data_IF_721018785981
#
_entry.id   IF_721018785981
#
_cell.length_a   1.000
_cell.length_b   1.000
_cell.length_c   1.000
_cell.angle_alpha   90.00
_cell.angle_beta   90.00
_cell.angle_gamma   90.00
#
_symmetry.space_group_name_H-M   'P 1'
#
loop_
_entity.id
_entity.type
_entity.pdbx_description
1 polymer ?
#
# COMPACT_ATOMS: atom_id res chain seq x y z
N UNK A 1 -18.03 29.79 25.98
CA UNK A 1 -19.48 29.76 25.62
C UNK A 1 -19.31 28.99 24.30
N UNK A 2 -20.19 28.49 24.10
CA UNK A 2 -20.93 28.26 23.00
C UNK A 2 -21.98 28.39 22.16
N UNK A 3 -22.83 28.53 21.37
CA UNK A 3 -23.87 27.61 20.69
C UNK A 3 -23.43 27.49 19.11
N UNK A 4 -23.69 26.27 18.49
CA UNK A 4 -24.81 25.45 18.09
C UNK A 4 -25.69 26.05 17.32
N UNK A 5 -26.09 25.65 16.27
CA UNK A 5 -25.86 24.13 15.12
C UNK A 5 -26.28 24.39 13.74
N UNK A 6 -26.57 23.05 13.78
CA UNK A 6 -27.69 22.09 12.75
C UNK A 6 -28.55 22.69 11.62
N UNK A 7 -28.85 22.72 10.48
CA UNK A 7 -28.97 21.27 9.79
C UNK A 7 -29.67 21.81 8.28
N UNK A 8 -29.33 20.98 7.65
CA UNK A 8 -29.85 19.51 6.99
C UNK A 8 -29.66 19.33 5.53
N UNK A 9 -28.47 18.03 5.15
CA UNK A 9 -29.44 16.39 4.56
C UNK A 9 -29.50 16.64 3.21
N UNK A 10 -28.99 15.66 2.67
CA UNK A 10 -29.62 14.62 1.19
C UNK A 10 -28.13 13.90 0.35
N UNK A 11 -28.75 12.83 0.73
CA UNK A 11 -28.57 11.53 -0.31
C UNK A 11 -26.79 11.20 -0.41
N UNK A 12 -26.70 9.92 0.11
CA UNK A 12 -26.60 8.68 -0.30
C UNK A 12 -25.67 8.33 -1.89
N UNK A 13 -24.69 7.55 -2.05
CA UNK A 13 -24.47 7.18 -3.06
C UNK A 13 -23.54 6.10 -2.54
N UNK A 14 -23.79 4.88 -2.98
CA UNK A 14 -22.88 3.77 -1.89
C UNK A 14 -22.40 3.30 -3.39
N UNK A 15 -21.26 1.85 -3.31
CA UNK A 15 -19.96 2.17 -4.01
C UNK A 15 -20.18 0.80 -5.03
N UNK A 16 -19.84 1.29 -6.57
CA UNK A 16 -19.82 0.56 -7.49
C UNK A 16 -19.42 -1.09 -6.89
N UNK A 17 -19.49 -2.20 -6.66
CA UNK A 17 -19.15 -3.45 -7.20
C UNK A 17 -19.95 -3.47 -8.32
N UNK A 18 -19.26 -3.69 -9.64
CA UNK A 18 -19.39 -5.01 -10.57
C UNK A 18 -18.34 -6.04 -10.58
N UNK A 19 -18.71 -7.13 -10.14
CA UNK A 19 -18.49 -8.17 -10.38
C UNK A 19 -19.14 -8.79 -11.71
N UNK A 20 -18.12 -9.11 -12.63
CA UNK A 20 -18.34 -10.11 -14.07
C UNK A 20 -16.59 -9.75 -14.91
N UNK A 21 -16.16 -11.51 -14.18
CA UNK A 21 -15.82 -12.10 -15.25
C UNK A 21 -15.00 -12.15 -16.47
N UNK A 22 -13.37 -12.03 -16.32
CA UNK A 22 -12.45 -12.47 -17.27
C UNK A 22 -11.30 -13.67 -16.69
N UNK A 23 -12.35 -14.95 -16.81
CA UNK A 23 -11.48 -15.81 -17.16
C UNK A 23 -10.01 -15.98 -16.28
N UNK A 24 -9.74 -16.33 -15.50
CA UNK A 24 -8.83 -17.13 -14.82
C UNK A 24 -8.77 -17.92 -15.59
N UNK A 25 -7.09 -18.76 -15.95
CA UNK A 25 -7.03 -19.78 -17.09
C UNK A 25 -6.45 -20.74 -15.77
N UNK A 26 -7.49 -21.25 -15.64
CA UNK A 26 -6.50 -22.79 -14.41
C UNK A 26 -6.31 -23.57 -15.33
N UNK A 27 -4.72 -23.92 -14.82
CA UNK A 27 -4.23 -25.19 -15.42
C UNK A 27 -4.34 -26.37 -14.40
N UNK A 28 -5.52 -27.35 -13.80
CA UNK A 28 -5.38 -28.25 -13.32
C UNK A 28 -4.95 -29.15 -14.01
N UNK A 29 -3.66 -29.47 -13.38
CA UNK A 29 -3.38 -31.20 -14.04
C UNK A 29 -4.37 -32.22 -13.62
N UNK A 30 -4.95 -33.18 -14.46
CA UNK A 30 -5.85 -34.24 -14.28
C UNK A 30 -5.05 -34.84 -14.76
N UNK A 31 -4.04 -35.67 -13.76
CA UNK A 31 -3.51 -37.08 -13.95
C UNK A 31 -4.53 -38.07 -13.82
N UNK A 32 -4.61 -38.88 -14.98
CA UNK A 32 -4.51 -40.07 -15.27
C UNK A 32 -5.84 -40.68 -14.70
N UNK A 33 -7.15 -40.37 -16.14
CA UNK A 33 -7.81 -41.81 -16.33
C UNK A 33 -8.02 -42.31 -17.62
N UNK A 34 -7.08 -42.71 -18.16
CA UNK A 34 -7.51 -44.06 -19.45
C UNK A 34 -8.29 -43.68 -20.14
N UNK A 35 -7.83 -43.54 -21.29
CA UNK A 35 -8.53 -43.86 -22.51
C UNK A 35 -7.95 -44.49 -23.49
N UNK A 36 -8.00 -46.16 -23.27
CA UNK A 36 -7.96 -47.25 -24.14
C UNK A 36 -8.60 -46.81 -25.47
N UNK A 37 -7.90 -46.90 -26.90
CA UNK A 37 -8.71 -47.22 -27.90
C UNK A 37 -9.19 -48.78 -28.05
N UNK A 38 -10.24 -48.72 -28.92
CA UNK A 38 -10.21 -50.27 -29.61
C UNK A 38 -11.93 -50.26 -29.68
N UNK A 39 -12.75 -50.54 -30.44
CA UNK A 39 -12.67 -50.81 -32.30
C UNK A 39 -14.24 -51.09 -32.65
N UNK A 40 -14.26 -50.52 -34.22
CA UNK A 40 -15.17 -50.97 -34.80
C UNK A 40 -16.18 -52.53 -34.53
N UNK A 41 -17.40 -52.25 -34.16
CA UNK A 41 -17.82 -53.53 -34.03
C UNK A 41 -18.57 -54.03 -35.48
N UNK A 42 -17.43 -55.32 -36.00
CA UNK A 42 -17.83 -55.82 -37.05
C UNK A 42 -19.45 -56.46 -36.97
N UNK A 43 -19.88 -56.45 -38.30
CA UNK A 43 -21.24 -57.01 -38.14
C UNK A 43 -21.25 -57.52 -39.57
N UNK A 44 -20.87 -59.01 -39.70
CA UNK A 44 -21.32 -59.37 -40.68
C UNK A 44 -21.66 -60.97 -39.99
N UNK A 45 -22.87 -61.38 -39.75
CA UNK A 45 -23.48 -62.62 -39.68
C UNK A 45 -24.86 -62.58 -39.87
N UNK A 46 -24.89 -63.16 -41.04
CA UNK A 46 -26.34 -63.33 -41.55
C UNK A 46 -26.30 -64.37 -42.46
N UNK A 47 -26.16 -65.91 -42.87
CA UNK A 47 -26.72 -66.75 -43.58
C UNK A 47 -26.72 -68.03 -42.99
N UNK A 48 -28.42 -68.52 -42.96
CA UNK A 48 -29.29 -69.44 -42.23
C UNK A 48 -29.01 -70.96 -42.51
N UNK A 49 -29.19 -71.69 -41.28
CA UNK A 49 -30.09 -72.88 -40.88
C UNK A 49 -29.84 -73.79 -41.86
N UNK A 50 -28.76 -74.88 -41.98
CA UNK A 50 -28.43 -76.21 -41.99
C UNK A 50 -29.65 -76.97 -40.99
N UNK A 51 -31.04 -77.45 -42.21
CA UNK A 51 -31.42 -78.56 -41.16
C UNK A 51 -31.96 -79.46 -42.68
N UNK A 52 -31.48 -80.17 -43.24
CA UNK A 52 -31.89 -81.43 -43.50
C UNK A 52 -31.64 -82.86 -43.66
N UNK A 53 -31.90 -83.80 -42.64
CA UNK A 53 -31.69 -85.27 -43.15
C UNK A 53 -32.38 -86.11 -44.03
N UNK A 54 -31.88 -86.58 -44.76
CA UNK A 54 -32.76 -87.35 -45.57
C UNK A 54 -32.07 -88.77 -46.58
N UNK A 55 -31.53 -90.33 -45.68
CA UNK A 55 -31.60 -91.08 -46.65
C UNK A 55 -30.47 -91.01 -47.85
N UNK A 56 -29.73 -92.41 -47.26
CA UNK A 56 -28.61 -93.21 -47.53
C UNK A 56 -29.46 -94.31 -48.70
N UNK A 57 -28.96 -94.71 -49.91
CA UNK A 57 -29.08 -95.59 -50.70
C UNK A 57 -28.08 -96.13 -51.44
N UNK A 58 -27.29 -97.02 -51.51
CA UNK A 58 -26.48 -97.66 -52.19
C UNK A 58 -26.52 -98.44 -53.44
N UNK A 59 -25.59 -97.24 -54.26
CA UNK A 59 -26.02 -98.12 -56.03
C UNK A 59 -24.25 -98.14 -56.12
N UNK A 60 -23.64 -98.84 -55.89
CA UNK A 60 -23.01 -100.19 -57.55
C UNK A 60 -22.54 -99.74 -58.56
N UNK A 61 -21.07 -99.63 -58.21
CA UNK A 61 -20.28 -99.94 -59.22
C UNK A 61 -20.62 -101.27 -60.19
N UNK A 62 -20.82 -101.03 -62.04
CA UNK A 62 -19.25 -101.44 -62.13
C UNK A 62 -18.89 -100.93 -63.40
N UNK A 63 -17.58 -101.70 -63.56
CA UNK A 63 -16.70 -101.34 -64.77
C UNK A 63 -15.95 -99.84 -64.85
N UNK A 64 -14.48 -99.68 -65.08
CA UNK A 64 -13.85 -100.12 -65.42
C UNK A 64 -13.53 -99.00 -66.50
N UNK A 65 -12.88 -98.01 -66.22
CA UNK A 65 -12.09 -97.33 -67.48
C UNK A 65 -10.77 -96.73 -66.77
N UNK A 66 -9.76 -97.44 -67.19
CA UNK A 66 -8.48 -96.96 -66.31
C UNK A 66 -8.47 -95.20 -66.59
N UNK A 67 -8.69 -94.32 -65.89
CA UNK A 67 -8.59 -93.07 -66.05
C UNK A 67 -7.33 -92.96 -64.94
N UNK A 68 -6.43 -92.71 -65.05
CA UNK A 68 -4.94 -92.05 -64.69
C UNK A 68 -4.94 -91.76 -62.85
N UNK A 69 -4.16 -92.03 -62.39
CA UNK A 69 -3.30 -91.64 -61.06
C UNK A 69 -3.29 -89.80 -60.88
N UNK A 70 -3.57 -89.26 -62.17
CA UNK A 70 -3.33 -87.84 -62.46
C UNK A 70 -4.40 -86.76 -61.52
N UNK A 71 -5.72 -87.23 -61.24
CA UNK A 71 -6.61 -86.80 -60.44
C UNK A 71 -6.54 -86.68 -58.56
N UNK A 72 -5.34 -87.56 -58.07
CA UNK A 72 -5.21 -87.12 -56.99
C UNK A 72 -3.70 -87.12 -56.90
N UNK A 73 -3.19 -86.74 -58.02
CA UNK A 73 -1.83 -85.78 -57.79
C UNK A 73 -2.08 -83.88 -58.57
N UNK A 74 -2.96 -83.93 -58.84
CA UNK A 74 -3.53 -82.26 -58.91
C UNK A 74 -4.02 -82.36 -57.75
N UNK A 75 -4.87 -82.69 -56.90
CA UNK A 75 -5.49 -82.70 -55.52
C UNK A 75 -4.48 -81.96 -54.73
N UNK A 76 -3.15 -82.99 -54.92
CA UNK A 76 -1.90 -83.27 -53.70
C UNK A 76 -1.71 -81.75 -54.16
N UNK A 77 -1.23 -81.34 -55.40
CA UNK A 77 -0.66 -79.80 -55.98
C UNK A 77 -1.71 -78.82 -55.91
N UNK A 78 -2.40 -78.93 -55.42
CA UNK A 78 -3.60 -77.98 -55.26
C UNK A 78 -3.69 -77.60 -53.66
N UNK A 79 -3.39 -78.50 -53.12
CA UNK A 79 -3.18 -78.32 -51.21
C UNK A 79 -2.07 -77.80 -50.62
N UNK A 80 -0.90 -78.37 -51.72
CA UNK A 80 0.44 -77.35 -51.37
C UNK A 80 0.35 -76.09 -51.93
N UNK A 81 -0.16 -75.91 -53.12
CA UNK A 81 -0.20 -74.31 -53.61
C UNK A 81 -0.75 -74.03 -52.61
N UNK A 82 -2.07 -74.53 -52.13
CA UNK A 82 -3.11 -73.46 -51.26
C UNK A 82 -1.98 -73.09 -49.28
N UNK A 83 -1.37 -74.29 -49.22
CA UNK A 83 -0.26 -74.40 -47.95
C UNK A 83 0.66 -73.13 -48.44
N UNK A 84 1.67 -73.19 -49.30
CA UNK A 84 1.91 -71.97 -49.55
C UNK A 84 1.75 -70.48 -49.85
N UNK A 85 0.67 -70.22 -50.62
CA UNK A 85 -0.52 -69.08 -50.74
C UNK A 85 -0.65 -68.75 -49.33
N UNK A 86 -1.23 -69.72 -48.40
CA UNK A 86 -1.55 -69.33 -46.97
C UNK A 86 -0.40 -68.59 -46.47
N UNK A 87 0.91 -69.41 -46.63
CA UNK A 87 2.42 -68.96 -45.45
C UNK A 87 3.03 -67.72 -46.52
N UNK A 88 2.56 -67.78 -47.25
CA UNK A 88 2.92 -66.45 -48.29
C UNK A 88 2.28 -65.27 -47.29
N UNK A 89 0.90 -65.38 -47.27
CA UNK A 89 0.04 -64.03 -46.46
C UNK A 89 0.12 -64.24 -45.23
N UNK A 90 0.33 -65.15 -44.17
CA UNK A 90 0.72 -65.17 -43.20
C UNK A 90 2.35 -64.24 -42.90
N UNK A 91 3.02 -64.85 -43.75
CA UNK A 91 4.58 -63.70 -43.89
C UNK A 91 3.88 -62.31 -44.37
N UNK A 92 3.26 -61.73 -45.00
CA UNK A 92 3.01 -60.42 -45.53
C UNK A 92 2.04 -59.48 -44.67
N UNK A 93 1.48 -60.75 -44.11
CA UNK A 93 0.82 -59.96 -42.38
C UNK A 93 1.62 -59.72 -41.28
N UNK A 94 2.25 -60.40 -40.77
CA UNK A 94 3.05 -60.04 -39.72
C UNK A 94 4.49 -58.92 -40.39
N UNK A 95 4.88 -59.36 -41.51
CA UNK A 95 5.44 -58.39 -42.63
C UNK A 95 4.69 -56.86 -41.72
N UNK A 96 3.38 -56.53 -42.30
CA UNK A 96 2.98 -55.27 -42.30
C UNK A 96 2.26 -54.48 -40.76
N UNK A 97 2.33 -55.76 -40.22
CA UNK A 97 2.34 -55.77 -38.65
C UNK A 97 3.40 -55.02 -37.81
N UNK A 98 4.63 -55.87 -38.23
CA UNK A 98 5.93 -54.76 -37.73
C UNK A 98 5.93 -53.98 -38.56
N UNK A 99 6.13 -53.48 -39.34
CA UNK A 99 6.08 -52.73 -40.41
C UNK A 99 5.30 -50.87 -39.48
N UNK A 100 4.00 -51.27 -39.53
CA UNK A 100 3.18 -50.42 -38.77
C UNK A 100 3.16 -49.90 -37.48
N UNK A 101 3.88 -51.53 -36.86
CA UNK A 101 3.85 -50.90 -35.19
C UNK A 101 5.08 -50.20 -35.41
N UNK A 102 6.51 -50.43 -35.79
CA UNK A 102 7.80 -49.56 -35.86
C UNK A 102 7.07 -48.26 -36.31
N UNK A 103 6.74 -48.01 -37.51
CA UNK A 103 6.33 -46.47 -38.19
C UNK A 103 5.41 -46.14 -37.01
N UNK A 104 4.53 -46.57 -36.24
CA UNK A 104 3.07 -46.02 -35.36
C UNK A 104 4.44 -45.35 -33.94
N UNK A 105 5.47 -46.33 -33.09
CA UNK A 105 6.10 -46.12 -32.36
C UNK A 105 7.28 -44.89 -33.18
N UNK A 106 7.59 -44.75 -34.15
CA UNK A 106 8.63 -43.29 -34.88
C UNK A 106 8.17 -42.25 -34.75
N UNK A 107 6.69 -42.38 -35.11
CA UNK A 107 5.75 -41.43 -34.95
C UNK A 107 5.16 -40.75 -34.49
N UNK A 108 5.24 -41.19 -32.61
CA UNK A 108 4.72 -41.20 -31.41
C UNK A 108 6.10 -40.33 -30.68
N UNK A 109 7.21 -40.80 -31.27
CA UNK A 109 8.31 -40.29 -30.57
C UNK A 109 8.92 -39.10 -31.08
N UNK A 110 8.19 -38.53 -32.38
CA UNK A 110 8.42 -37.72 -33.04
C UNK A 110 7.21 -36.36 -32.73
N UNK A 111 6.04 -37.09 -31.93
CA UNK A 111 5.24 -36.00 -31.73
C UNK A 111 5.73 -35.76 -30.27
N UNK A 112 5.92 -36.66 -29.58
CA UNK A 112 6.30 -36.26 -27.93
C UNK A 112 7.66 -35.46 -28.11
N UNK A 113 8.50 -35.96 -29.24
CA UNK A 113 9.75 -34.77 -29.23
C UNK A 113 9.39 -33.38 -29.14
N UNK A 114 8.30 -33.09 -30.04
CA UNK A 114 8.07 -31.93 -30.34
C UNK A 114 7.11 -31.32 -29.19
N UNK A 115 6.14 -31.97 -28.73
CA UNK A 115 5.62 -31.55 -27.80
C UNK A 115 6.66 -30.85 -26.21
N UNK A 116 7.67 -31.81 -26.13
CA UNK A 116 8.20 -31.45 -24.87
C UNK A 116 9.32 -30.53 -25.33
N UNK A 117 9.51 -30.30 -26.80
CA UNK A 117 10.09 -29.06 -27.08
C UNK A 117 9.73 -27.43 -26.47
N UNK A 118 8.55 -27.29 -27.00
CA UNK A 118 7.28 -26.66 -26.74
C UNK A 118 7.02 -25.97 -25.54
N UNK A 119 7.26 -27.55 -24.87
CA UNK A 119 6.98 -27.09 -23.26
C UNK A 119 8.48 -26.85 -22.84
N UNK A 120 9.52 -26.75 -22.94
CA UNK A 120 10.56 -26.54 -22.71
C UNK A 120 10.80 -24.93 -23.15
N UNK A 121 10.59 -24.68 -24.13
CA UNK A 121 10.37 -23.37 -24.57
C UNK A 121 9.28 -22.39 -23.92
N UNK A 122 8.03 -22.82 -23.36
CA UNK A 122 7.60 -22.44 -22.21
C UNK A 122 7.84 -21.72 -21.67
N UNK A 123 8.54 -22.84 -20.57
CA UNK A 123 9.18 -23.00 -19.22
C UNK A 123 10.37 -21.62 -18.99
N UNK A 124 11.24 -21.85 -20.51
CA UNK A 124 12.08 -20.80 -21.01
C UNK A 124 11.54 -19.45 -20.38
N UNK A 125 10.84 -19.36 -21.12
CA UNK A 125 10.12 -17.91 -21.04
C UNK A 125 9.42 -17.22 -20.22
N UNK A 126 8.77 -18.23 -19.38
CA UNK A 126 8.12 -18.30 -17.95
C UNK A 126 9.34 -17.44 -17.19
N UNK A 127 10.76 -18.37 -17.08
CA UNK A 127 11.69 -18.69 -16.18
C UNK A 127 12.15 -16.97 -16.46
N UNK A 128 12.38 -16.58 -17.53
CA UNK A 128 13.19 -15.50 -17.84
C UNK A 128 12.29 -14.04 -17.15
N UNK A 129 10.92 -14.11 -17.96
CA UNK A 129 9.77 -13.02 -17.24
C UNK A 129 10.06 -12.96 -15.54
N UNK A 130 9.69 -14.45 -14.68
CA UNK A 130 9.64 -14.60 -13.36
C UNK A 130 10.93 -14.22 -12.97
N UNK A 131 12.45 -14.09 -13.61
CA UNK A 131 13.56 -13.53 -12.61
C UNK A 131 13.44 -11.54 -13.28
N UNK A 132 12.68 -10.84 -14.35
CA UNK A 132 12.65 -9.92 -14.35
C UNK A 132 11.81 -9.40 -13.18
N UNK A 133 10.31 -9.47 -12.97
CA UNK A 133 9.95 -9.13 -12.40
C UNK A 133 10.14 -9.46 -10.46
N UNK A 134 11.15 -10.29 -10.31
CA UNK A 134 11.86 -10.72 -9.18
C UNK A 134 12.75 -9.80 -8.99
N UNK A 135 13.44 -9.30 -9.57
CA UNK A 135 14.35 -7.96 -9.94
C UNK A 135 13.48 -7.10 -9.69
N UNK A 136 12.75 -6.28 -10.53
CA UNK A 136 11.48 -5.33 -10.31
C UNK A 136 10.97 -5.28 -9.08
N UNK A 137 10.73 -6.22 -8.30
CA UNK A 137 9.93 -6.73 -6.48
C UNK A 137 11.40 -6.02 -5.57
N UNK A 138 12.39 -6.95 -6.29
CA UNK A 138 13.62 -6.50 -4.74
C UNK A 138 13.86 -4.85 -4.80
N UNK A 139 13.98 -4.08 -6.15
CA UNK A 139 13.99 -2.78 -5.94
C UNK A 139 13.01 -2.32 -5.87
N UNK A 140 11.90 -2.56 -5.89
CA UNK A 140 11.04 -1.76 -4.98
C UNK A 140 10.44 -2.25 -3.61
N UNK A 141 11.07 -2.92 -3.06
CA UNK A 141 11.21 -3.24 -1.58
C UNK A 141 12.59 -2.59 -0.99
N UNK A 142 13.57 -2.44 -1.70
CA UNK A 142 14.71 -1.49 -1.47
C UNK A 142 14.38 0.06 -1.25
N UNK A 143 13.52 0.22 -2.82
CA UNK A 143 13.35 1.92 -2.44
C UNK A 143 12.48 2.62 -1.66
N UNK A 144 10.93 1.65 -1.00
CA UNK A 144 10.68 1.62 -0.27
C UNK A 144 11.00 1.53 1.05
N UNK A 145 12.05 0.78 1.55
CA UNK A 145 13.06 0.83 2.27
C UNK A 145 13.57 2.20 2.91
N UNK A 146 14.20 2.83 1.61
CA UNK A 146 15.11 4.06 1.48
C UNK A 146 14.00 5.31 1.87
N UNK A 147 13.06 4.57 1.67
CA UNK A 147 11.61 6.05 1.33
C UNK A 147 11.39 6.31 3.06
N UNK A 148 11.35 5.17 3.82
CA UNK A 148 10.52 4.75 5.38
C UNK A 148 11.81 5.54 6.16
N UNK A 149 13.63 5.50 5.82
CA UNK A 149 14.32 6.14 6.47
C UNK A 149 14.41 7.57 6.20
N UNK A 150 14.08 7.77 4.71
CA UNK A 150 13.91 9.08 4.54
C UNK A 150 12.35 10.15 5.51
N UNK A 151 11.74 9.28 5.78
CA UNK A 151 10.75 9.53 6.37
C UNK A 151 10.97 9.91 8.05
N UNK A 152 11.60 8.64 8.41
CA UNK A 152 12.01 9.27 9.83
C UNK A 152 13.05 10.22 9.62
N UNK A 153 13.94 10.55 9.10
CA UNK A 153 14.80 11.55 9.23
C UNK A 153 13.98 12.84 9.32
N UNK A 154 13.11 12.78 8.53
CA UNK A 154 12.22 14.27 8.36
C UNK A 154 11.19 14.06 9.91
N UNK A 155 11.10 13.40 10.11
CA UNK A 155 10.24 13.36 11.36
C UNK A 155 10.68 13.68 11.95
N UNK A 156 11.90 13.50 12.36
CA UNK A 156 12.81 13.41 14.04
C UNK A 156 13.53 15.10 13.22
N UNK A 157 13.45 15.53 12.43
CA UNK A 157 13.70 17.38 12.56
C UNK A 157 12.64 17.89 12.67
N UNK A 158 11.37 17.61 12.14
CA UNK A 158 10.58 18.36 12.39
C UNK A 158 9.69 18.14 13.27
N UNK A 159 9.89 17.08 14.57
CA UNK A 159 10.05 17.03 16.20
C UNK A 159 11.17 17.76 17.03
N UNK A 160 12.46 18.20 16.31
CA UNK A 160 13.65 18.76 17.25
C UNK A 160 12.88 20.66 16.71
N UNK A 161 12.31 21.39 15.36
CA UNK A 161 12.06 22.67 15.20
C UNK A 161 10.71 22.42 15.97
N UNK A 162 9.53 21.38 16.58
CA UNK A 162 8.36 21.91 16.92
C UNK A 162 9.01 22.21 18.50
N UNK A 163 10.38 21.75 19.47
CA UNK A 163 10.74 21.94 20.44
C UNK A 163 11.21 23.26 20.82
N UNK A 164 12.33 23.66 19.58
CA UNK A 164 12.61 25.32 18.99
C UNK A 164 11.53 26.36 19.52
N UNK A 165 10.36 25.79 18.40
CA UNK A 165 9.07 26.92 18.45
C UNK A 165 8.92 26.66 19.89
N UNK A 166 8.19 26.00 20.21
CA UNK A 166 7.50 25.79 22.05
C UNK A 166 8.30 26.26 23.03
N UNK A 167 9.78 26.32 22.64
CA UNK A 167 11.07 26.92 23.63
C UNK A 167 10.76 28.44 23.28
N UNK A 168 10.85 29.25 21.96
CA UNK A 168 10.61 30.31 21.55
C UNK A 168 9.62 30.82 22.27
N UNK A 169 8.20 30.51 21.93
CA UNK A 169 7.07 30.77 22.45
C UNK A 169 6.83 30.77 24.10
N UNK A 170 7.65 29.72 24.82
CA UNK A 170 7.47 29.82 26.28
C UNK A 170 8.72 31.49 26.59
N UNK A 171 9.66 31.50 25.74
CA UNK A 171 10.57 32.26 26.31
C UNK A 171 9.92 34.10 25.77
N UNK A 172 9.05 34.08 25.19
CA UNK A 172 8.53 35.33 24.01
C UNK A 172 7.32 35.89 25.44
N UNK A 173 7.03 34.76 25.98
CA UNK A 173 5.78 35.33 27.05
C UNK A 173 6.50 35.23 27.89
N UNK A 174 7.04 34.79 28.82
CA UNK A 174 8.59 35.24 29.79
C UNK A 174 8.23 36.38 29.51
N UNK A 175 9.37 36.99 28.52
CA UNK A 175 10.01 38.14 28.68
C UNK A 175 8.62 39.53 28.60
N UNK A 176 7.42 39.40 28.33
CA UNK A 176 6.98 39.85 28.07
C UNK A 176 5.69 40.03 29.32
N UNK A 177 5.89 39.07 30.23
CA UNK A 177 5.66 39.36 31.54
C UNK A 177 6.83 40.02 32.81
N UNK A 178 8.17 39.77 32.49
CA UNK A 178 8.88 40.48 32.81
C UNK A 178 8.54 42.16 32.79
N UNK A 179 8.25 42.65 31.08
CA UNK A 179 8.48 43.76 30.93
C UNK A 179 7.07 44.34 31.68
N UNK A 180 6.00 43.47 31.65
CA UNK A 180 4.59 44.33 32.35
C UNK A 180 4.96 44.44 34.11
N UNK A 181 5.36 43.54 34.55
CA UNK A 181 6.29 43.35 36.13
C UNK A 181 7.25 44.69 36.04
N UNK A 182 8.32 45.01 35.16
CA UNK A 182 9.19 46.14 35.04
C UNK A 182 8.12 47.69 34.96
N UNK A 183 6.89 47.68 34.05
CA UNK A 183 6.09 48.74 34.09
C UNK A 183 5.70 49.31 35.31
N UNK A 184 4.83 47.94 35.54
CA UNK A 184 4.00 48.26 37.20
C UNK A 184 5.02 48.78 38.42
N UNK A 185 6.25 48.20 38.10
CA UNK A 185 7.00 48.89 39.57
C UNK A 185 7.73 50.15 39.13
N UNK A 186 7.73 50.50 37.53
CA UNK A 186 7.91 52.00 37.30
C UNK A 186 6.93 52.90 38.01
N UNK A 187 5.61 52.46 37.28
CA UNK A 187 4.74 53.42 38.12
C UNK A 187 4.19 53.38 39.52
N UNK A 188 4.83 52.21 39.94
CA UNK A 188 4.41 52.65 41.80
C UNK A 188 5.95 53.50 42.33
N UNK A 189 6.88 53.35 41.65
CA UNK A 189 8.69 53.84 42.14
C UNK A 189 7.89 55.91 41.83
N UNK A 190 7.07 55.85 40.40
CA UNK A 190 6.53 57.60 40.49
C UNK A 190 5.53 57.70 41.30
N UNK A 191 4.33 56.74 41.86
CA UNK A 191 3.24 57.18 42.52
C UNK A 191 4.03 57.43 44.27
N UNK A 192 4.65 56.97 44.44
CA UNK A 192 5.92 57.12 45.49
C UNK A 192 7.05 58.31 45.71
N UNK A 193 7.21 58.63 44.67
CA UNK A 193 8.05 60.39 44.34
C UNK A 193 7.57 60.91 44.19
N UNK A 194 6.19 61.03 43.74
CA UNK A 194 5.05 61.90 43.73
C UNK A 194 5.02 62.02 45.14
N UNK A 195 4.49 61.50 45.88
CA UNK A 195 4.00 61.37 47.54
C UNK A 195 5.29 62.15 48.43
N UNK A 196 6.27 61.54 48.06
CA UNK A 196 7.98 62.13 48.23
C UNK A 196 7.51 64.11 48.41
N UNK A 197 7.52 64.26 47.18
CA UNK A 197 7.37 65.35 46.72
C UNK A 197 6.45 66.35 47.59
N UNK A 198 5.24 65.86 47.55
CA UNK A 198 4.16 66.05 48.14
C UNK A 198 4.69 66.97 49.58
N UNK A 199 4.90 66.43 50.13
CA UNK A 199 5.40 66.01 51.67
C UNK A 199 7.11 67.17 51.64
N UNK A 200 8.11 67.01 50.46
CA UNK A 200 8.96 68.06 50.55
C UNK A 200 8.39 69.85 50.36
N UNK A 201 7.63 69.69 49.70
CA UNK A 201 6.50 71.03 48.96
C UNK A 201 5.35 71.50 49.76
N UNK A 202 5.21 70.59 51.01
CA UNK A 202 4.37 71.10 51.80
C UNK A 202 5.35 71.02 53.38
N UNK A 203 6.73 70.66 53.59
CA UNK A 203 7.95 71.24 54.33
C UNK A 203 7.97 72.45 54.17
N UNK A 204 8.38 72.75 52.89
CA UNK A 204 8.79 73.81 52.57
C UNK A 204 7.73 74.84 52.30
N UNK A 205 6.72 74.85 52.28
CA UNK A 205 5.45 76.07 52.43
C UNK A 205 5.41 76.23 53.91
N UNK A 206 5.48 75.71 54.75
CA UNK A 206 5.57 75.60 55.86
C UNK A 206 6.31 76.68 56.57
N UNK A 207 8.11 76.28 56.02
CA UNK A 207 9.27 77.20 56.18
C UNK A 207 9.04 78.83 55.68
N UNK A 208 8.47 78.55 54.56
CA UNK A 208 8.31 79.39 53.58
C UNK A 208 7.10 80.41 54.95
N UNK A 209 5.89 79.81 55.19
CA UNK A 209 5.08 80.76 55.95
C UNK A 209 5.70 81.31 57.65
N UNK A 210 7.07 80.60 57.92
CA UNK A 210 7.12 81.25 59.12
C UNK A 210 8.21 81.93 58.94
N UNK A 211 8.77 82.30 58.08
CA UNK A 211 9.94 83.54 57.59
C UNK A 211 8.83 84.69 57.35
N UNK A 212 8.07 84.20 56.16
CA UNK A 212 6.69 85.60 56.13
C UNK A 212 6.25 85.90 57.59
N UNK A 213 6.00 85.16 58.55
CA UNK A 213 5.53 85.71 59.77
C UNK A 213 6.35 86.28 60.73
N UNK A 214 7.83 85.84 60.94
CA UNK A 214 8.72 86.57 61.32
C UNK A 214 9.21 87.84 60.38
N UNK A 215 9.13 87.65 59.46
CA UNK A 215 9.45 88.92 58.35
C UNK A 215 8.17 90.19 59.06
N UNK A 216 6.80 89.78 58.97
CA UNK A 216 5.80 90.59 59.47
C UNK A 216 6.16 91.41 60.76
N UNK A 217 6.34 89.78 61.44
CA UNK A 217 6.43 90.71 63.09
C UNK A 217 7.74 91.81 63.02
N UNK A 218 8.74 91.54 62.44
CA UNK A 218 9.83 92.35 62.63
C UNK A 218 9.82 93.93 62.19
N UNK A 219 8.94 93.58 60.90
CA UNK A 219 8.33 95.39 60.62
C UNK A 219 7.04 96.20 61.37
N UNK A 220 6.54 95.44 62.11
CA UNK A 220 5.70 95.87 63.01
C UNK A 220 6.66 96.33 64.05
N UNK A 221 7.19 95.88 64.62
CA UNK A 221 8.32 95.91 65.83
C UNK A 221 9.10 97.32 65.32
N UNK A 222 9.76 97.19 63.94
CA UNK A 222 10.69 98.46 63.93
C UNK A 222 10.06 99.58 63.61
N UNK A 223 8.82 99.56 63.12
CA UNK A 223 7.89 100.84 62.91
C UNK A 223 7.05 101.05 64.25
N UNK A 224 6.75 100.41 65.20
CA UNK A 224 6.21 100.93 66.81
C UNK A 224 7.67 101.66 67.14
N UNK A 225 9.01 100.97 67.15
CA UNK A 225 10.14 101.33 67.91
C UNK A 225 10.80 103.06 67.63
N UNK A 226 10.50 102.71 66.04
CA UNK A 226 10.68 104.23 65.08
C UNK A 226 9.66 105.20 66.03
N UNK A 227 8.44 105.04 65.55
CA UNK A 227 7.41 105.83 66.35
C UNK A 227 7.64 106.53 67.62
N UNK A 228 8.13 105.63 68.65
CA UNK A 228 8.61 105.65 69.54
C UNK A 228 9.34 106.97 70.09
N UNK A 229 10.66 106.61 69.35
CA UNK A 229 11.64 107.13 68.77
C UNK A 229 11.37 108.71 68.26
N UNK A 230 10.61 109.13 67.68
CA UNK A 230 10.16 109.88 67.01
C UNK A 230 9.67 111.02 68.35
N UNK A 231 8.37 110.08 68.81
CA UNK A 231 7.29 110.57 69.89
C UNK A 231 8.57 111.16 71.31
N UNK A 232 9.44 110.42 71.32
CA UNK A 232 10.32 110.63 72.96
C UNK A 232 10.96 111.83 71.58
N UNK A 233 11.49 112.02 70.99
CA UNK A 233 12.50 113.20 70.59
C UNK A 233 11.64 114.22 70.73
N UNK A 234 10.36 114.37 70.20
CA UNK A 234 9.26 115.07 70.09
C UNK A 234 8.85 115.96 71.55
N UNK A 235 8.96 114.64 72.57
CA UNK A 235 8.90 115.21 74.05
C UNK A 235 9.75 115.86 74.60
N UNK A 236 11.28 115.41 74.53
CA UNK A 236 12.53 116.29 74.52
C UNK A 236 12.94 117.56 74.26
N UNK A 237 12.74 117.93 72.86
CA UNK A 237 12.04 119.32 72.52
C UNK A 237 11.62 120.33 73.19
N UNK A 238 10.14 119.64 73.53
CA UNK A 238 9.18 120.52 74.28
C UNK A 238 9.47 120.93 75.71
N UNK A 239 10.82 120.21 76.38
CA UNK A 239 11.27 119.61 77.60
C UNK A 239 12.34 120.59 77.54
N UNK A 240 12.92 121.17 76.50
CA UNK A 240 14.00 122.25 76.84
C UNK A 240 13.68 123.18 76.02
N UNK A 241 12.45 123.87 76.14
CA UNK A 241 11.73 125.15 75.99
C UNK A 241 11.12 125.50 76.86
N UNK A 242 11.32 125.35 78.35
CA UNK A 242 11.43 125.68 79.23
C UNK A 242 12.47 126.25 80.15
#
# INVERSE_FOLDING_TARGET
MAPSGRKHSGKAGKPIQDDQALCAYDFQEEEKKNLSGSEEDIREGDTPVIEKHGKKRPSVTPHAVVEEDVGGEVQTMLERFGADINKALLAKRKRLEMYTKASLKTSNQKIEHVWKTQQEQRQKLNQEYSQQFLTLFQQWDMDMQKAEEQEEKLANMFRQQQKVFQQARIVQSQRLKTIKQLYEQFLKSMEELEKNHENLLAGAQNELRKEMAMLQKKIMMDTVSISIDLWGKTVKNEKTEH
#
